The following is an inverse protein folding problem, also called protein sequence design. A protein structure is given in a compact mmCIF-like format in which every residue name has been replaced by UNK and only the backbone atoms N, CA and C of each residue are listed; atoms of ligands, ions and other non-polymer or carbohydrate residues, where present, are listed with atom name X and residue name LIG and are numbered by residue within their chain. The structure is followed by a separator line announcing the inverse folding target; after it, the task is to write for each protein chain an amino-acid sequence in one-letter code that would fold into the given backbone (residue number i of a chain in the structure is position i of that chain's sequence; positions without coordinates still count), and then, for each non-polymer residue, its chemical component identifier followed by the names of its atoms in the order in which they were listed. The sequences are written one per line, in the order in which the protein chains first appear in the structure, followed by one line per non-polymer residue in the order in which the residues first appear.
data_IF_057945364026
#
_entry.id   IF_057945364026
#
_cell.length_a   1.000
_cell.length_b   1.000
_cell.length_c   1.000
_cell.angle_alpha   90.00
_cell.angle_beta   90.00
_cell.angle_gamma   90.00
#
_symmetry.space_group_name_H-M   'P 1'
#
loop_
_entity.id
_entity.type
_entity.pdbx_description
1 polymer ?
#
# COMPACT_ATOMS: atom_id res chain seq x y z
N UNK A 1 47.56 41.55 -11.33
CA UNK A 1 46.53 42.52 -11.27
C UNK A 1 45.36 41.98 -10.84
N UNK A 2 45.07 42.92 -9.31
CA UNK A 2 44.59 42.51 -8.46
C UNK A 2 42.82 42.27 -8.83
N UNK A 3 42.01 41.49 -8.14
CA UNK A 3 40.93 41.43 -7.93
C UNK A 3 40.45 40.67 -6.53
N UNK A 4 40.15 41.98 -5.38
CA UNK A 4 40.38 41.96 -4.09
C UNK A 4 38.71 41.27 -3.94
N UNK A 5 38.98 39.61 -2.76
CA UNK A 5 38.05 39.28 -2.54
C UNK A 5 37.82 40.42 -0.81
N UNK A 6 36.58 40.87 -1.24
CA UNK A 6 35.87 41.91 -0.35
C UNK A 6 35.39 41.05 0.86
N UNK A 7 35.50 40.14 1.19
CA UNK A 7 34.65 39.54 2.84
C UNK A 7 34.46 40.57 3.57
N UNK A 8 33.03 40.67 3.63
CA UNK A 8 32.31 41.89 5.00
C UNK A 8 33.02 41.79 6.42
N UNK A 9 33.83 42.31 6.92
CA UNK A 9 33.93 42.06 8.11
C UNK A 9 32.61 41.97 9.01
N UNK A 10 32.67 40.96 9.86
CA UNK A 10 31.64 40.67 11.16
C UNK A 10 31.23 42.03 12.02
N UNK A 11 29.99 42.12 11.54
CA UNK A 11 29.89 43.65 12.88
C UNK A 11 29.04 43.02 14.14
N UNK A 12 29.45 43.29 15.43
CA UNK A 12 29.16 42.86 16.24
C UNK A 12 27.38 42.43 16.99
N UNK A 13 26.81 41.83 17.26
CA UNK A 13 25.44 41.77 17.88
C UNK A 13 24.38 41.42 17.01
N UNK A 14 23.51 41.90 16.61
CA UNK A 14 21.82 41.60 16.21
C UNK A 14 21.70 42.13 14.70
N UNK A 15 22.81 42.67 13.97
CA UNK A 15 22.81 42.73 12.37
C UNK A 15 22.97 41.74 11.52
N UNK A 16 24.20 40.73 12.28
CA UNK A 16 24.10 39.59 11.91
C UNK A 16 23.50 38.63 11.81
N UNK A 17 22.41 38.36 13.02
CA UNK A 17 21.20 37.87 13.28
C UNK A 17 20.11 37.72 11.70
N UNK A 18 19.98 39.41 11.96
CA UNK A 18 19.44 40.27 11.18
C UNK A 18 19.00 39.76 9.39
N UNK A 19 20.57 39.59 9.12
CA UNK A 19 20.77 39.49 8.06
C UNK A 19 20.90 38.16 7.74
N UNK A 20 20.87 36.96 8.37
CA UNK A 20 21.44 35.85 8.85
C UNK A 20 19.26 35.25 8.57
N UNK A 21 18.71 36.40 8.78
CA UNK A 21 17.21 36.01 8.84
C UNK A 21 16.79 36.39 7.47
N UNK A 22 17.34 37.52 6.87
CA UNK A 22 16.83 37.84 5.85
C UNK A 22 17.45 37.01 4.30
N UNK A 23 18.81 36.67 4.65
CA UNK A 23 19.19 35.96 3.44
C UNK A 23 18.49 34.35 3.69
N UNK A 24 18.06 33.72 4.77
CA UNK A 24 16.53 32.65 4.57
C UNK A 24 15.78 32.94 4.26
N UNK A 25 15.02 33.81 3.92
CA UNK A 25 13.85 34.91 3.67
C UNK A 25 14.38 34.57 1.92
N UNK A 26 15.11 35.37 1.70
CA UNK A 26 15.65 35.84 0.27
C UNK A 26 16.07 34.00 -0.46
N UNK A 27 16.51 33.63 0.35
CA UNK A 27 16.63 31.98 -0.14
C UNK A 27 15.31 30.89 -0.39
N UNK A 28 14.19 31.55 0.69
CA UNK A 28 13.12 30.97 0.54
C UNK A 28 11.86 31.79 -0.97
N UNK A 29 12.28 32.63 -1.01
CA UNK A 29 11.65 33.28 -2.23
C UNK A 29 11.97 33.06 -3.43
N UNK A 30 13.47 32.26 -3.59
CA UNK A 30 13.80 31.42 -4.86
C UNK A 30 12.81 30.91 -5.57
N UNK A 31 12.28 31.34 -6.76
CA UNK A 31 11.36 30.73 -7.83
C UNK A 31 11.97 29.47 -7.70
N UNK A 32 13.05 28.52 -7.75
CA UNK A 32 13.58 27.10 -7.82
C UNK A 32 13.06 26.31 -6.73
N UNK A 33 12.58 26.82 -5.44
CA UNK A 33 12.87 26.45 -4.09
C UNK A 33 11.66 26.55 -3.80
N UNK A 34 11.02 27.55 -4.22
CA UNK A 34 9.34 27.28 -4.56
C UNK A 34 8.76 26.52 -4.89
N UNK A 35 9.38 25.88 -5.98
CA UNK A 35 8.85 24.98 -6.88
C UNK A 35 9.64 23.39 -6.43
N UNK A 36 10.05 23.53 -5.92
CA UNK A 36 10.57 22.20 -5.57
C UNK A 36 9.71 21.89 -3.70
N UNK A 37 9.46 22.84 -3.02
CA UNK A 37 9.03 22.76 -2.10
C UNK A 37 7.32 22.43 -2.39
N UNK A 38 6.88 23.16 -3.29
CA UNK A 38 5.67 23.27 -3.52
C UNK A 38 5.49 21.36 -3.61
N UNK A 39 5.84 20.66 -5.00
CA UNK A 39 6.07 19.50 -5.78
C UNK A 39 6.28 18.81 -4.07
N UNK A 40 6.80 18.95 -2.96
CA UNK A 40 7.16 17.76 -1.93
C UNK A 40 5.80 18.06 -1.38
N UNK A 41 5.27 19.25 -0.97
CA UNK A 41 3.97 19.07 -0.11
C UNK A 41 2.92 18.12 -0.99
N UNK A 42 2.67 18.80 -2.35
CA UNK A 42 1.63 17.53 -2.96
C UNK A 42 1.99 16.02 -2.96
N UNK A 43 3.85 15.69 -3.01
CA UNK A 43 3.89 14.78 -2.56
C UNK A 43 3.60 14.30 -1.15
N UNK A 44 3.78 14.66 0.08
CA UNK A 44 3.16 14.66 0.99
C UNK A 44 1.70 14.40 1.28
N UNK A 45 1.21 15.22 0.61
CA UNK A 45 -0.48 15.17 0.27
C UNK A 45 -1.05 14.06 -0.26
N UNK A 46 -0.05 13.54 -1.79
CA UNK A 46 -0.37 12.51 -2.23
C UNK A 46 -0.14 11.04 -1.13
N UNK A 47 0.68 11.09 -0.45
CA UNK A 47 0.56 10.06 0.35
C UNK A 47 -0.04 9.84 1.84
N UNK A 48 -0.44 11.28 2.19
CA UNK A 48 -2.02 11.22 3.20
C UNK A 48 -2.87 10.65 2.57
N UNK A 49 -3.34 10.95 1.49
CA UNK A 49 -4.62 10.44 0.33
C UNK A 49 -4.24 8.60 0.54
N UNK A 50 -2.63 7.98 0.02
CA UNK A 50 -2.43 6.62 0.57
C UNK A 50 -3.16 6.25 1.39
N UNK A 51 -2.28 6.62 2.33
CA UNK A 51 -2.41 6.44 4.29
C UNK A 51 -3.83 6.24 4.26
N UNK A 52 -4.62 7.27 4.36
CA UNK A 52 -6.36 7.21 4.49
C UNK A 52 -7.37 6.72 3.74
N UNK A 53 -6.81 6.79 2.38
CA UNK A 53 -8.26 5.88 1.78
C UNK A 53 -7.61 4.31 1.37
N UNK A 54 -6.30 3.84 1.39
CA UNK A 54 -5.97 2.56 1.59
C UNK A 54 -5.92 1.98 2.61
N UNK A 55 -6.17 2.57 4.45
CA UNK A 55 -7.00 2.27 5.51
C UNK A 55 -8.38 2.04 5.53
N UNK A 56 -9.26 2.75 4.72
CA UNK A 56 -10.17 2.70 5.03
C UNK A 56 -10.80 1.40 3.72
N UNK A 57 -9.73 0.79 2.88
CA UNK A 57 -10.54 -0.20 1.99
C UNK A 57 -10.24 -1.43 2.43
N UNK A 58 -9.80 -1.88 3.72
CA UNK A 58 -10.21 -2.78 4.49
C UNK A 58 -11.60 -3.29 5.20
N UNK A 59 -12.05 -2.28 5.16
CA UNK A 59 -13.46 -1.82 5.65
C UNK A 59 -14.43 -1.94 4.65
N UNK A 60 -14.08 -1.38 3.60
CA UNK A 60 -15.13 -1.22 2.05
C UNK A 60 -14.70 -3.02 1.62
N UNK A 61 -13.69 -3.56 1.95
CA UNK A 61 -13.33 -5.03 1.24
C UNK A 61 -14.43 -5.69 1.55
N UNK A 62 -14.25 -5.73 3.12
CA UNK A 62 -15.23 -6.58 4.52
C UNK A 62 -16.60 -6.32 3.86
N UNK A 63 -16.89 -5.21 4.02
CA UNK A 63 -18.20 -4.86 3.45
C UNK A 63 -18.80 -5.33 2.19
N UNK A 64 -18.04 -5.60 1.57
CA UNK A 64 -18.29 -5.72 0.10
C UNK A 64 -18.39 -7.14 0.07
N UNK A 65 -17.73 -8.13 0.74
CA UNK A 65 -18.18 -9.88 0.73
C UNK A 65 -18.79 -10.51 1.56
N UNK A 66 -18.75 -9.33 2.79
CA UNK A 66 -20.05 -10.80 3.85
C UNK A 66 -21.18 -10.95 2.98
N UNK A 67 -22.04 -9.86 2.25
CA UNK A 67 -23.17 -10.22 1.59
C UNK A 67 -23.29 -11.38 1.04
N UNK A 68 -22.19 -11.35 0.28
CA UNK A 68 -22.25 -11.97 -1.40
C UNK A 68 -21.41 -13.62 -0.89
N UNK A 69 -21.64 -14.90 -1.54
CA UNK A 69 -21.33 -16.30 -1.98
C UNK A 69 -19.43 -15.78 -2.08
N UNK A 70 -19.20 -15.13 -3.21
CA UNK A 70 -18.07 -15.51 -3.74
C UNK A 70 -17.28 -13.46 -3.64
N UNK A 71 -15.92 -13.92 -2.71
CA UNK A 71 -15.07 -12.69 -2.29
C UNK A 71 -14.68 -12.59 -3.95
N UNK A 72 -14.29 -13.86 -4.45
CA UNK A 72 -13.59 -13.42 -5.78
C UNK A 72 -13.72 -13.29 -6.77
N UNK A 73 -15.19 -12.54 -7.12
CA UNK A 73 -15.84 -12.30 -8.06
C UNK A 73 -16.05 -10.81 -7.22
N UNK A 74 -16.35 -10.54 -5.92
CA UNK A 74 -16.11 -9.12 -5.81
C UNK A 74 -14.73 -8.33 -6.11
N UNK A 75 -13.72 -8.94 -5.81
CA UNK A 75 -12.26 -8.49 -6.01
C UNK A 75 -12.05 -8.56 -7.58
N UNK A 76 -12.21 -9.45 -8.14
CA UNK A 76 -12.39 -9.09 -9.56
C UNK A 76 -13.41 -7.97 -10.41
N UNK A 77 -14.36 -7.74 -10.09
CA UNK A 77 -15.05 -6.71 -10.57
C UNK A 77 -15.01 -5.59 -10.27
N UNK A 78 -13.90 -5.22 -9.09
CA UNK A 78 -13.59 -4.23 -8.39
C UNK A 78 -12.61 -3.75 -9.78
N UNK A 79 -11.22 -5.37 -9.54
CA UNK A 79 -10.08 -4.74 -10.81
C UNK A 79 -10.80 -4.23 -12.00
N UNK A 80 -11.43 -5.19 -12.62
CA UNK A 80 -12.01 -4.82 -13.92
C UNK A 80 -12.50 -3.27 -14.02
N UNK A 81 -13.32 -2.79 -13.20
CA UNK A 81 -14.00 -2.07 -12.75
C UNK A 81 -12.78 -0.53 -13.28
N UNK A 82 -11.95 -0.79 -12.12
CA UNK A 82 -10.86 0.22 -11.91
C UNK A 82 -9.80 0.35 -13.12
N UNK A 83 -9.54 -0.82 -13.19
CA UNK A 83 -8.25 -1.40 -14.32
C UNK A 83 -9.33 -0.93 -15.85
N UNK A 84 -10.07 -0.77 -16.48
CA UNK A 84 -11.15 -0.30 -17.63
C UNK A 84 -11.16 1.31 -16.96
N UNK A 85 -11.26 1.98 -15.67
CA UNK A 85 -11.14 3.48 -16.21
C UNK A 85 -9.67 4.39 -16.38
N UNK A 86 -8.42 3.05 -16.09
CA UNK A 86 -7.21 3.57 -16.80
C UNK A 86 -7.11 3.40 -18.08
N UNK A 87 -7.45 2.24 -18.44
CA UNK A 87 -7.66 1.47 -20.04
C UNK A 87 -8.04 2.81 -20.82
N UNK A 88 -9.36 2.88 -20.66
CA UNK A 88 -10.18 3.57 -21.44
C UNK A 88 -9.82 5.07 -21.26
N UNK A 89 -9.22 5.78 -20.39
CA UNK A 89 -8.54 7.07 -20.28
C UNK A 89 -7.30 6.89 -21.27
N UNK A 90 -6.38 6.04 -21.11
CA UNK A 90 -5.13 5.66 -21.75
C UNK A 90 -5.17 5.38 -23.02
N UNK A 91 -6.56 5.19 -23.80
CA UNK A 91 -6.96 5.03 -25.10
C UNK A 91 -7.63 6.08 -25.68
N UNK A 92 -8.42 6.54 -24.79
CA UNK A 92 -8.88 8.10 -25.50
C UNK A 92 -7.84 8.72 -25.72
N UNK A 93 -6.41 9.33 -24.71
CA UNK A 93 -5.58 9.79 -24.58
C UNK A 93 -4.08 9.65 -26.05
N UNK A 94 -4.84 8.00 -26.50
CA UNK A 94 -3.85 7.49 -27.72
C UNK A 94 -2.45 7.27 -27.04
N UNK A 95 -2.68 6.85 -26.03
CA UNK A 95 -1.45 6.13 -25.52
C UNK A 95 -0.70 4.69 -26.28
N UNK A 96 0.04 5.09 -26.29
CA UNK A 96 1.15 3.27 -27.05
C UNK A 96 1.08 2.10 -26.30
N UNK A 97 0.56 0.85 -27.06
CA UNK A 97 -0.06 -0.42 -26.21
C UNK A 97 1.63 -0.97 -25.95
N UNK A 98 1.66 -1.68 -25.02
CA UNK A 98 2.68 -2.92 -24.27
C UNK A 98 3.19 -3.54 -25.57
N UNK A 99 4.51 -4.13 -25.97
CA UNK A 99 5.09 -4.75 -26.89
C UNK A 99 5.63 -5.60 -26.47
N UNK A 100 5.86 -6.63 -26.93
CA UNK A 100 6.90 -8.28 -26.83
C UNK A 100 6.99 -8.55 -25.51
N UNK A 101 7.82 -8.09 -24.74
CA UNK A 101 8.17 -9.29 -23.56
C UNK A 101 7.03 -8.08 -22.55
N UNK A 102 7.19 -6.92 -22.57
CA UNK A 102 6.21 -6.24 -21.53
C UNK A 102 5.10 -6.49 -21.24
N UNK A 103 4.10 -7.55 -22.55
CA UNK A 103 2.98 -8.44 -22.14
C UNK A 103 3.56 -9.08 -20.46
N UNK A 104 4.50 -9.99 -21.13
CA UNK A 104 4.89 -10.70 -19.91
C UNK A 104 5.26 -10.23 -18.73
N UNK A 105 6.03 -9.24 -18.51
CA UNK A 105 6.20 -8.35 -17.29
C UNK A 105 4.24 -7.74 -16.41
N UNK A 106 3.43 -7.72 -17.53
CA UNK A 106 2.46 -6.99 -17.16
C UNK A 106 1.48 -8.33 -16.55
N UNK A 107 1.61 -9.73 -17.58
CA UNK A 107 1.00 -10.33 -16.65
C UNK A 107 1.82 -11.04 -15.45
N UNK A 108 2.70 -11.03 -15.32
CA UNK A 108 2.92 -11.91 -13.53
C UNK A 108 2.82 -10.50 -12.89
N UNK A 109 3.27 -9.48 -13.30
CA UNK A 109 2.42 -8.12 -12.14
C UNK A 109 0.81 -8.27 -11.80
N UNK A 110 0.10 -8.56 -12.96
CA UNK A 110 -1.64 -8.96 -12.80
C UNK A 110 -1.53 -9.61 -11.82
N UNK A 111 -0.91 -11.34 -12.12
CA UNK A 111 -1.17 -12.43 -11.42
C UNK A 111 -0.34 -11.55 -9.50
N UNK A 112 0.95 -11.35 -9.63
CA UNK A 112 0.96 -11.30 -8.04
C UNK A 112 0.67 -10.41 -7.33
N UNK A 113 0.21 -8.65 -8.07
CA UNK A 113 -0.17 -7.79 -7.29
C UNK A 113 -1.58 -7.53 -7.36
N UNK A 114 -2.46 -8.23 -8.09
CA UNK A 114 -4.20 -8.03 -8.16
C UNK A 114 -4.69 -9.50 -7.88
N UNK A 115 -4.31 -10.84 -8.64
CA UNK A 115 -4.66 -12.30 -8.99
C UNK A 115 -4.66 -12.40 -7.55
N UNK A 116 -3.47 -12.28 -6.96
CA UNK A 116 -3.25 -13.45 -5.73
C UNK A 116 -2.80 -12.27 -4.18
N UNK A 117 -2.40 -11.10 -4.65
CA UNK A 117 -2.17 -10.07 -3.28
C UNK A 117 -3.66 -9.72 -2.94
N UNK A 118 -4.25 -8.64 -4.09
CA UNK A 118 -5.69 -8.32 -4.10
C UNK A 118 -7.03 -9.36 -3.88
N UNK A 119 -6.98 -10.25 -4.42
CA UNK A 119 -8.30 -10.93 -4.58
C UNK A 119 -7.83 -11.37 -3.20
N UNK A 120 -6.63 -12.53 -2.77
CA UNK A 120 -6.77 -13.03 -1.64
C UNK A 120 -7.17 -12.26 -0.47
N UNK A 121 -5.98 -10.79 -0.02
CA UNK A 121 -6.89 -9.91 0.48
C UNK A 121 -8.07 -10.08 0.98
N UNK A 122 -9.00 -9.64 -0.36
CA UNK A 122 -10.33 -9.44 -0.07
C UNK A 122 -11.21 -10.71 0.35
N UNK A 123 -10.83 -12.11 -0.09
CA UNK A 123 -11.15 -12.85 0.41
C UNK A 123 -11.02 -13.59 1.84
N UNK A 124 -9.72 -12.92 2.53
CA UNK A 124 -9.29 -13.19 3.76
C UNK A 124 -10.30 -12.52 4.28
N UNK A 125 -10.60 -11.33 4.23
CA UNK A 125 -11.72 -10.39 5.52
C UNK A 125 -12.84 -10.98 5.43
N UNK A 126 -13.38 -11.63 4.69
CA UNK A 126 -14.51 -12.46 4.39
C UNK A 126 -14.74 -13.00 6.19
N UNK A 127 -13.86 -13.73 6.96
CA UNK A 127 -13.38 -14.39 7.38
C UNK A 127 -12.85 -14.04 8.58
N UNK A 128 -12.50 -12.96 8.31
CA UNK A 128 -11.16 -11.99 9.84
C UNK A 128 -11.83 -10.52 9.72
N UNK A 129 -11.56 -9.92 10.69
CA UNK A 129 -11.82 -8.38 10.73
C UNK A 129 -11.45 -7.95 9.94
N UNK A 130 -11.59 -6.75 9.66
CA UNK A 130 -10.90 -5.70 8.55
C UNK A 130 -9.69 -5.12 9.75
N UNK A 131 -9.86 -4.80 10.93
CA UNK A 131 -8.54 -4.68 11.56
C UNK A 131 -7.42 -5.23 11.23
N UNK A 132 -7.77 -6.86 11.69
CA UNK A 132 -6.76 -7.75 11.34
C UNK A 132 -6.24 -8.16 10.29
N UNK A 133 -7.25 -8.15 9.53
CA UNK A 133 -6.75 -8.23 7.45
C UNK A 133 -5.68 -7.11 7.61
N UNK A 134 -5.62 -6.07 8.28
CA UNK A 134 -5.10 -4.63 7.78
C UNK A 134 -3.39 -4.94 8.52
N UNK A 135 -3.48 -5.01 9.23
CA UNK A 135 -2.83 -5.57 10.77
C UNK A 135 -1.90 -6.78 9.88
N UNK A 136 -2.25 -7.83 9.47
CA UNK A 136 -1.46 -8.94 8.63
C UNK A 136 -0.80 -8.20 7.58
N UNK A 137 -1.37 -7.20 7.09
CA UNK A 137 -1.08 -7.01 5.50
C UNK A 137 0.02 -5.45 5.85
N UNK A 138 -0.06 -5.18 7.14
CA UNK A 138 0.94 -4.08 7.45
C UNK A 138 2.60 -4.90 7.13
N UNK A 139 3.03 -5.90 7.83
CA UNK A 139 4.44 -7.25 7.82
C UNK A 139 4.53 -7.45 6.57
N UNK A 140 3.94 -6.74 5.17
CA UNK A 140 4.41 -7.06 4.06
C UNK A 140 6.78 -6.59 4.00
N UNK A 141 6.42 -5.59 4.79
CA UNK A 141 8.11 -5.09 4.89
C UNK A 141 8.88 -6.28 4.96
N UNK A 142 8.46 -6.70 6.39
CA UNK A 142 9.19 -8.20 7.05
C UNK A 142 9.56 -9.22 5.72
N UNK A 143 8.50 -9.66 5.01
CA UNK A 143 8.59 -10.18 4.13
C UNK A 143 9.28 -9.71 2.81
N UNK A 144 9.59 -8.09 2.69
CA UNK A 144 10.96 -7.81 1.86
C UNK A 144 12.54 -8.19 2.26
N UNK A 145 12.42 -7.89 3.43
CA UNK A 145 13.78 -8.56 4.40
C UNK A 145 13.61 -10.17 3.99
N UNK A 146 12.96 -10.56 4.42
CA UNK A 146 13.28 -12.17 4.31
C UNK A 146 13.57 -12.67 3.04
N UNK A 147 12.56 -12.33 1.99
CA UNK A 147 12.80 -12.29 0.58
C UNK A 147 14.15 -11.96 0.08
N UNK A 148 14.21 -11.24 0.60
CA UNK A 148 15.88 -10.43 0.69
C UNK A 148 17.15 -11.30 0.64
N UNK A 149 16.74 -11.71 1.75
CA UNK A 149 17.88 -12.98 2.25
C UNK A 149 18.12 -13.57 1.62
N UNK A 150 17.25 -14.67 0.61
CA UNK A 150 17.66 -15.55 0.02
C UNK A 150 17.72 -15.52 -1.61
N UNK A 151 17.56 -13.79 -1.88
CA UNK A 151 17.91 -13.04 -2.97
C UNK A 151 19.55 -12.50 -2.88
N UNK A 152 19.89 -12.20 -2.23
CA UNK A 152 21.17 -11.24 -2.17
C UNK A 152 21.95 -12.00 -1.16
N UNK A 153 23.11 -12.48 -1.02
CA UNK A 153 24.18 -12.46 -0.32
C UNK A 153 24.31 -11.49 0.74
N UNK A 154 23.51 -10.18 1.10
CA UNK A 154 23.53 -9.27 2.05
C UNK A 154 23.58 -9.66 3.59
N UNK A 155 23.88 -9.50 4.13
CA UNK A 155 24.20 -9.72 5.79
C UNK A 155 22.96 -8.87 6.06
N UNK A 156 22.38 -9.68 6.89
CA UNK A 156 21.01 -8.66 8.06
C UNK A 156 22.18 -7.48 8.78
N UNK A 157 21.63 -6.46 8.77
CA UNK A 157 22.01 -5.84 10.21
C UNK A 157 20.99 -6.12 11.43
N UNK A 158 22.00 -6.28 12.52
CA UNK A 158 21.12 -6.39 13.67
C UNK A 158 19.96 -5.81 13.97
N UNK A 159 19.69 -4.65 13.60
CA UNK A 159 18.81 -3.99 13.89
C UNK A 159 17.31 -4.46 12.69
N UNK A 160 18.14 -4.88 11.71
CA UNK A 160 16.50 -5.36 11.03
C UNK A 160 16.32 -6.91 11.91
N UNK A 161 17.66 -7.85 12.24
CA UNK A 161 16.61 -8.93 12.86
C UNK A 161 16.10 -8.28 14.48
N UNK A 162 16.47 -7.73 15.00
CA UNK A 162 15.75 -7.25 15.83
C UNK A 162 14.31 -6.78 15.49
N UNK A 163 14.00 -5.80 14.95
CA UNK A 163 13.05 -5.75 14.32
C UNK A 163 12.30 -6.61 13.58
N UNK A 164 12.29 -7.63 13.06
CA UNK A 164 11.64 -8.91 12.57
C UNK A 164 10.99 -9.59 14.17
N UNK A 165 11.92 -9.85 14.79
CA UNK A 165 11.24 -10.25 16.01
C UNK A 165 10.90 -9.65 17.44
N UNK A 166 10.81 -8.28 17.23
CA UNK A 166 9.72 -7.22 17.41
C UNK A 166 8.62 -7.19 16.59
N UNK A 167 8.33 -7.44 15.17
CA UNK A 167 7.45 -7.51 14.41
C UNK A 167 6.65 -9.03 14.80
N UNK A 168 7.40 -9.98 14.59
CA UNK A 168 6.37 -11.30 15.00
C UNK A 168 6.10 -11.37 16.50
N UNK A 169 6.64 -11.23 17.36
CA UNK A 169 6.30 -10.66 19.05
C UNK A 169 4.79 -10.46 18.82
N UNK A 170 4.66 -8.92 18.12
CA UNK A 170 3.79 -8.16 18.17
C UNK A 170 2.35 -8.81 17.65
N UNK A 171 2.79 -9.66 16.71
CA UNK A 171 1.80 -10.57 16.21
C UNK A 171 1.21 -11.59 17.03
N UNK A 172 2.23 -12.29 17.64
CA UNK A 172 2.18 -13.18 18.56
C UNK A 172 1.19 -12.33 20.21
N UNK A 173 1.19 -11.24 20.27
CA UNK A 173 0.30 -10.58 21.16
C UNK A 173 -0.76 -10.51 20.66
N UNK A 174 -1.02 -10.34 19.64
CA UNK A 174 -2.49 -10.28 18.76
C UNK A 174 -3.42 -11.35 18.61
N UNK A 175 -2.94 -12.21 18.34
CA UNK A 175 -3.46 -13.40 18.43
C UNK A 175 -3.76 -14.45 19.42
N UNK A 176 -2.78 -14.03 20.78
CA UNK A 176 -3.09 -14.88 22.27
C UNK A 176 -4.55 -14.03 22.03
N UNK A 177 -5.21 -13.06 22.12
CA UNK A 177 -6.50 -13.28 22.37
C UNK A 177 -7.61 -14.00 20.85
N UNK A 178 -7.04 -14.25 20.43
CA UNK A 178 -8.03 -14.95 18.97
C UNK A 178 -7.50 -16.52 19.14
N UNK A 179 -6.59 -17.11 20.56
CA UNK A 179 -6.18 -18.22 20.25
C UNK A 179 -7.75 -19.11 20.20
N UNK A 180 -8.83 -18.82 20.68
CA UNK A 180 -9.94 -19.63 20.63
C UNK A 180 -10.56 -19.69 19.15
N UNK A 181 -10.49 -18.31 18.75
CA UNK A 181 -10.84 -18.27 16.82
C UNK A 181 -10.26 -18.95 15.81
N UNK A 182 -8.68 -19.74 16.62
CA UNK A 182 -8.30 -20.72 15.74
C UNK A 182 -9.00 -21.94 15.89
N UNK A 183 -9.24 -22.48 16.47
CA UNK A 183 -10.14 -23.34 16.24
C UNK A 183 -11.29 -23.26 15.20
N UNK A 184 -12.06 -22.32 14.97
CA UNK A 184 -12.71 -22.04 13.55
C UNK A 184 -11.65 -22.22 12.76
N UNK A 185 -12.12 -23.41 11.32
CA UNK A 185 -11.45 -22.88 10.09
C UNK A 185 -11.25 -22.04 9.38
N UNK A 186 -12.59 -21.87 9.13
CA UNK A 186 -12.65 -20.53 8.54
C UNK A 186 -12.22 -19.50 9.16
N UNK A 187 -11.39 -19.04 9.90
CA UNK A 187 -10.88 -17.88 10.69
C UNK A 187 -9.47 -18.40 10.53
N UNK A 188 -8.80 -19.82 10.50
CA UNK A 188 -7.84 -20.13 10.20
C UNK A 188 -7.17 -20.70 8.44
N UNK A 189 -8.67 -20.00 7.67
CA UNK A 189 -7.92 -19.93 6.43
C UNK A 189 -8.68 -18.24 5.75
N UNK A 190 -8.83 -17.65 6.22
CA UNK A 190 -8.51 -15.96 6.49
C UNK A 190 -7.26 -15.84 6.56
N UNK A 191 -7.09 -16.10 7.94
CA UNK A 191 -5.24 -15.82 8.38
C UNK A 191 -4.18 -16.21 7.10
N UNK A 192 -4.63 -17.56 6.77
CA UNK A 192 -3.49 -18.16 5.58
C UNK A 192 -3.86 -17.07 4.28
N UNK A 193 -5.01 -17.05 3.73
CA UNK A 193 -5.35 -16.19 2.85
C UNK A 193 -4.71 -14.44 3.10
N UNK A 194 -4.60 -13.78 4.08
CA UNK A 194 -4.19 -12.69 4.18
C UNK A 194 -3.09 -13.33 3.97
N UNK A 195 -2.07 -14.06 4.93
CA UNK A 195 -0.55 -13.87 4.69
C UNK A 195 -0.42 -14.07 3.08
N UNK A 196 -0.79 -15.02 2.60
CA UNK A 196 -0.52 -15.47 1.14
C UNK A 196 0.05 -13.89 0.37
N UNK A 197 -1.53 -13.16 1.01
CA UNK A 197 -1.54 -12.38 -0.05
C UNK A 197 -0.42 -10.82 0.19
N UNK A 198 0.15 -11.01 1.47
CA UNK A 198 1.13 -10.23 1.77
C UNK A 198 2.07 -10.54 0.82
N UNK A 199 2.57 -12.15 0.79
CA UNK A 199 3.92 -12.87 0.32
C UNK A 199 3.66 -12.29 -0.84
N UNK A 200 2.04 -12.46 -1.85
CA UNK A 200 2.09 -11.93 -3.13
C UNK A 200 2.85 -10.59 -3.59
N UNK A 201 2.30 -9.66 -2.62
CA UNK A 201 2.23 -8.21 -2.76
C UNK A 201 4.04 -8.22 -2.73
N UNK A 202 4.33 -8.65 -1.78
CA UNK A 202 6.26 -8.70 -1.78
C UNK A 202 6.69 -8.85 -2.76
N UNK A 203 6.79 -10.21 -3.33
CA UNK A 203 7.04 -10.46 -5.05
C UNK A 203 7.24 -9.68 -5.76
N UNK A 204 5.83 -9.50 -6.15
CA UNK A 204 5.58 -8.61 -6.81
C UNK A 204 6.15 -7.14 -6.78
N UNK A 205 6.26 -6.97 -5.64
CA UNK A 205 7.48 -5.23 -5.00
C UNK A 205 8.78 -5.45 -5.54
N UNK A 206 9.35 -6.73 -5.69
CA UNK A 206 10.40 -6.73 -5.92
C UNK A 206 10.72 -7.19 -7.41
N UNK A 207 9.97 -8.10 -8.00
CA UNK A 207 9.75 -7.90 -9.19
C UNK A 207 9.71 -6.50 -9.82
N UNK A 208 8.63 -5.80 -9.39
CA UNK A 208 8.30 -4.41 -10.43
C UNK A 208 10.09 -3.89 -9.83
N UNK A 209 10.87 -3.52 -9.19
CA UNK A 209 11.64 -3.24 -8.78
C UNK A 209 13.43 -3.89 -9.69
N UNK A 210 13.01 -5.18 -10.25
CA UNK A 210 13.82 -5.71 -11.03
C UNK A 210 13.58 -5.13 -12.42
N UNK A 211 12.11 -5.17 -12.73
CA UNK A 211 12.18 -5.16 -14.15
C UNK A 211 11.40 -4.15 -14.41
N UNK A 212 11.90 -2.49 -13.98
CA UNK A 212 10.95 -2.13 -13.98
C UNK A 212 10.75 -0.91 -16.15
N UNK A 213 9.47 -1.27 -16.29
CA UNK A 213 8.92 -1.40 -17.30
C UNK A 213 8.94 -0.17 -18.00
N UNK A 214 9.87 0.27 -19.18
CA UNK A 214 9.81 0.93 -19.98
C UNK A 214 8.80 1.54 -20.69
N UNK A 215 7.33 1.37 -19.76
CA UNK A 215 6.28 1.45 -20.02
C UNK A 215 5.23 2.71 -19.47
N UNK A 216 4.35 2.95 -20.08
CA UNK A 216 3.87 4.14 -18.94
C UNK A 216 3.20 3.22 -17.45
N UNK A 217 3.47 3.52 -16.26
CA UNK A 217 2.66 3.10 -14.90
C UNK A 217 1.44 2.57 -14.84
N UNK A 218 0.83 4.04 -14.82
CA UNK A 218 0.14 4.02 -14.87
C UNK A 218 -1.10 3.01 -16.02
N UNK A 219 -1.05 3.15 -17.55
CA UNK A 219 -1.52 2.31 -18.15
C UNK A 219 -1.59 0.63 -17.73
N UNK A 220 -0.31 0.19 -17.64
CA UNK A 220 0.29 -0.84 -17.06
C UNK A 220 -0.03 -1.19 -16.14
N UNK A 221 -0.34 -0.13 -14.95
CA UNK A 221 -1.30 -0.44 -13.87
C UNK A 221 -2.75 -1.31 -13.83
N UNK A 222 -3.86 -0.38 -15.25
CA UNK A 222 -4.74 -0.64 -15.99
C UNK A 222 -4.92 -2.11 -16.33
N UNK A 223 -3.49 -2.35 -17.16
CA UNK A 223 -3.76 -3.71 -17.73
C UNK A 223 -3.49 -4.59 -17.53
N UNK A 224 -2.80 -4.22 -15.80
CA UNK A 224 -2.86 -5.42 -14.66
C UNK A 224 -4.33 -5.52 -14.11
N UNK A 225 -4.57 -4.76 -13.68
CA UNK A 225 -6.05 -4.93 -13.24
C UNK A 225 -6.87 -5.44 -13.77
N UNK A 226 -7.01 -5.14 -15.43
CA UNK A 226 -8.36 -5.82 -16.19
C UNK A 226 -7.87 -7.17 -16.45
N UNK A 227 -6.66 -7.97 -16.85
CA UNK A 227 -5.79 -9.39 -16.90
C UNK A 227 -6.45 -9.67 -15.39
N UNK A 228 -6.18 -9.46 -14.40
CA UNK A 228 -6.29 -10.24 -13.47
C UNK A 228 -7.98 -9.86 -12.85
N UNK A 229 -8.92 -9.15 -13.12
CA UNK A 229 -10.14 -9.03 -13.14
C UNK A 229 -10.96 -9.96 -14.10
N UNK A 230 -10.50 -10.55 -15.02
CA UNK A 230 -11.38 -11.16 -15.97
C UNK A 230 -10.75 -12.35 -15.38
N UNK A 231 -9.64 -12.61 -15.17
CA UNK A 231 -9.01 -14.27 -14.08
C UNK A 231 -9.88 -14.30 -13.37
N UNK A 232 -9.66 -13.47 -11.75
CA UNK A 232 -10.51 -13.85 -10.95
C UNK A 232 -11.90 -14.18 -10.96
N UNK A 233 -12.46 -13.36 -11.68
CA UNK A 233 -13.47 -13.57 -12.18
C UNK A 233 -14.01 -14.73 -13.02
N UNK A 234 -13.26 -15.47 -13.36
CA UNK A 234 -13.22 -16.39 -14.45
C UNK A 234 -13.54 -17.30 -13.22
N UNK A 235 -12.18 -17.23 -12.09
CA UNK A 235 -12.25 -18.06 -11.33
C UNK A 235 -13.31 -18.09 -10.61
N UNK A 236 -13.99 -17.36 -9.86
CA UNK A 236 -15.22 -17.20 -9.09
C UNK A 236 -15.93 -17.85 -9.98
N UNK A 237 -16.21 -18.23 -11.40
CA UNK A 237 -17.24 -18.89 -12.09
C UNK A 237 -17.11 -20.14 -11.93
N UNK A 238 -16.01 -20.44 -12.68
CA UNK A 238 -15.14 -21.72 -12.20
C UNK A 238 -15.27 -23.01 -10.87
N UNK A 239 -15.91 -21.63 -9.55
CA UNK A 239 -16.20 -22.44 -8.48
C UNK A 239 -17.51 -22.92 -7.92
N UNK A 240 -18.04 -22.48 -9.25
CA UNK A 240 -19.53 -22.33 -8.80
C UNK A 240 -20.17 -21.43 -7.97
N UNK A 241 -19.47 -20.83 -7.69
CA UNK A 241 -19.91 -19.77 -6.34
C UNK A 241 -20.88 -18.22 -6.79
N UNK A 242 -20.24 -17.85 -8.16
CA UNK A 242 -20.12 -16.97 -8.88
C UNK A 242 -21.88 -16.73 -8.92
N UNK A 243 -22.52 -15.49 -8.77
CA UNK A 243 -24.20 -14.89 -8.53
C UNK A 243 -24.00 -14.03 -9.59
N UNK A 244 -25.31 -14.04 -10.36
CA UNK A 244 -25.75 -13.09 -11.66
C UNK A 244 -25.35 -11.51 -11.04
N UNK A 245 -24.83 -10.73 -11.51
CA UNK A 245 -24.76 -9.70 -11.35
C UNK A 245 -25.78 -8.89 -10.40
N UNK A 246 -27.55 -8.90 -11.22
CA UNK A 246 -28.48 -8.15 -10.41
C UNK A 246 -28.89 -9.54 -9.16
N UNK A 247 -28.31 -10.17 -8.69
CA UNK A 247 -28.13 -10.40 -7.66
C UNK A 247 -27.40 -10.29 -6.28
N UNK A 248 -26.24 -9.40 -6.89
CA UNK A 248 -25.59 -8.53 -5.76
C UNK A 248 -26.20 -7.38 -5.12
N UNK A 249 -25.70 -7.28 -3.89
CA UNK A 249 -26.70 -6.75 -3.19
C UNK A 249 -26.19 -5.54 -3.56
N UNK A 250 -26.75 -3.79 -3.20
CA UNK A 250 -26.89 -2.69 -3.57
C UNK A 250 -25.56 -2.36 -2.58
N UNK A 251 -25.21 -2.83 -0.96
CA UNK A 251 -24.47 -2.45 -0.19
C UNK A 251 -23.16 -2.98 -0.77
N UNK A 252 -22.65 -4.40 -1.25
CA UNK A 252 -21.47 -4.81 -1.87
C UNK A 252 -21.44 -3.87 -3.38
N UNK A 253 -22.43 -3.19 -3.92
CA UNK A 253 -22.31 -2.63 -5.01
C UNK A 253 -21.70 -0.95 -4.48
N UNK A 254 -22.09 -0.65 -3.99
CA UNK A 254 -21.41 0.75 -3.26
C UNK A 254 -19.65 0.87 -2.20
N UNK A 255 -20.23 -0.37 -1.47
CA UNK A 255 -18.58 -1.00 -1.14
C UNK A 255 -17.61 -0.90 -2.87
N UNK A 256 -17.92 -1.31 -3.84
CA UNK A 256 -17.36 -1.95 -4.91
C UNK A 256 -16.83 -0.45 -5.71
N UNK A 257 -17.60 0.33 -5.60
CA UNK A 257 -18.08 1.85 -6.18
C UNK A 257 -16.65 2.50 -5.30
N UNK A 258 -17.01 2.03 -4.13
CA UNK A 258 -15.77 3.06 -3.12
C UNK A 258 -14.40 2.23 -3.52
N UNK A 259 -14.36 1.29 -3.38
CA UNK A 259 -13.29 0.69 -3.80
C UNK A 259 -12.39 0.79 -4.82
N UNK A 260 -13.46 1.20 -6.15
CA UNK A 260 -12.93 1.37 -7.43
C UNK A 260 -12.83 3.09 -7.35
N UNK A 261 -13.07 3.90 -6.84
CA UNK A 261 -12.76 4.95 -6.95
C UNK A 261 -11.88 5.18 -6.14
N UNK A 262 -11.57 4.87 -4.83
CA UNK A 262 -10.81 5.54 -3.80
C UNK A 262 -9.89 4.53 -3.45
N UNK A 263 -10.01 3.05 -3.43
CA UNK A 263 -9.03 2.75 -3.46
C UNK A 263 -8.44 2.09 -4.67
N UNK A 264 -8.50 1.95 -6.21
CA UNK A 264 -8.01 1.92 -6.77
C UNK A 264 -7.97 3.25 -7.75
N UNK A 265 -8.69 3.59 -7.95
CA UNK A 265 -7.88 4.79 -8.69
C UNK A 265 -7.09 6.29 -8.42
N UNK A 266 -8.04 7.09 -7.05
CA UNK A 266 -7.52 7.87 -6.83
C UNK A 266 -6.10 7.63 -5.78
N UNK A 267 -6.25 6.49 -5.28
CA UNK A 267 -5.01 5.91 -4.27
C UNK A 267 -3.90 5.50 -5.09
N UNK A 268 -4.35 4.98 -6.22
CA UNK A 268 -2.80 4.50 -6.71
C UNK A 268 -2.25 5.59 -7.67
N UNK A 269 -2.93 6.54 -8.11
CA UNK A 269 -2.76 7.80 -8.90
C UNK A 269 -2.16 8.76 -7.88
N UNK A 270 -2.24 8.81 -6.55
CA UNK A 270 -1.33 9.12 -5.83
C UNK A 270 -0.52 8.65 -5.16
N UNK A 271 -0.26 7.00 -5.17
CA UNK A 271 0.92 6.00 -4.80
C UNK A 271 2.13 6.13 -5.82
N UNK A 272 1.86 6.40 -6.97
CA UNK A 272 2.54 6.62 -8.14
C UNK A 272 3.14 7.93 -8.21
N UNK A 273 2.36 8.93 -7.78
CA UNK A 273 2.84 10.05 -7.76
C UNK A 273 3.32 10.24 -6.71
N UNK A 274 3.58 9.59 -5.32
CA UNK A 274 4.34 10.10 -4.18
C UNK A 274 5.56 9.29 -4.66
N UNK A 275 5.40 8.25 -5.02
CA UNK A 275 6.82 7.50 -5.41
C UNK A 275 7.50 8.05 -6.39
N UNK A 276 7.32 9.02 -7.40
CA UNK A 276 8.19 9.27 -7.95
C UNK A 276 8.87 10.79 -7.62
N UNK A 277 8.03 11.22 -6.36
CA UNK A 277 8.67 12.52 -5.84
C UNK A 277 9.23 12.67 -4.27
N UNK A 278 9.02 11.56 -3.58
CA UNK A 278 9.70 11.16 -2.16
C UNK A 278 10.32 9.64 -2.33
N UNK A 279 11.07 9.45 -1.21
CA UNK A 279 12.29 8.36 -0.89
C UNK A 279 10.98 7.43 -1.06
N UNK A 280 11.77 6.08 -1.35
CA UNK A 280 10.41 5.11 -0.57
C UNK A 280 10.55 4.32 0.52
N UNK A 281 11.39 5.21 1.46
CA UNK A 281 11.17 4.35 2.88
C UNK A 281 10.50 5.73 3.11
N UNK A 282 10.02 6.62 2.66
CA UNK A 282 8.65 8.01 3.18
C UNK A 282 7.36 7.21 2.63
N UNK A 283 7.69 6.66 1.56
CA UNK A 283 6.36 6.44 1.01
C UNK A 283 5.60 5.10 1.49
N UNK A 284 6.41 4.31 2.08
CA UNK A 284 6.23 2.94 2.82
C UNK A 284 5.54 3.21 4.61
N UNK A 285 5.26 4.89 4.46
CA UNK A 285 4.93 4.97 5.88
C UNK A 285 3.01 4.87 5.91
N UNK A 286 2.83 4.33 4.37
CA UNK A 286 1.50 3.78 4.78
C UNK A 286 1.52 2.70 5.24
N UNK A 287 1.93 2.04 4.67
CA UNK A 287 2.06 0.28 5.76
C UNK A 287 2.04 0.80 7.16
N UNK A 288 2.44 1.70 7.91
CA UNK A 288 2.51 1.77 9.56
C UNK A 288 0.87 2.25 9.27
N UNK A 289 0.17 3.21 8.92
CA UNK A 289 -0.83 4.39 9.03
C UNK A 289 -2.24 3.09 9.07
N UNK A 290 -1.97 2.51 7.78
CA UNK A 290 -3.36 1.70 7.26
C UNK A 290 -4.16 1.09 8.28
N UNK A 291 -3.38 0.46 9.12
CA UNK A 291 -3.61 -0.44 9.99
C UNK A 291 -4.63 0.26 11.30
N UNK A 292 -4.08 1.42 11.41
CA UNK A 292 -4.24 2.49 12.64
C UNK A 292 -5.82 2.59 12.44
N UNK A 293 -5.76 3.63 10.78
CA UNK A 293 -7.13 3.89 10.30
C UNK A 293 -8.44 2.65 10.08
N UNK A 294 -7.56 1.04 9.82
CA UNK A 294 -8.69 0.11 9.71
C UNK A 294 -9.46 -0.24 11.00
N UNK A 295 -8.23 -0.08 11.92
CA UNK A 295 -9.00 -0.73 13.67
C UNK A 295 -9.72 0.55 14.20
N UNK A 296 -9.21 1.08 14.02
CA UNK A 296 -9.92 2.45 14.28
C UNK A 296 -11.78 2.79 14.06
N UNK A 297 -11.24 2.76 12.59
CA UNK A 297 -12.49 3.08 11.98
C UNK A 297 -13.25 1.35 12.10
N UNK A 298 -12.90 0.34 12.17
CA UNK A 298 -13.56 -0.83 12.44
C UNK A 298 -14.03 -1.24 13.59
N UNK A 299 -13.41 -0.25 14.74
CA UNK A 299 -14.29 -0.58 16.50
C UNK A 299 -15.20 0.87 15.82
N UNK A 300 -15.03 2.01 15.17
CA UNK A 300 -16.02 2.93 15.17
C UNK A 300 -17.44 2.60 14.31
N UNK A 301 -17.18 2.34 13.21
CA UNK A 301 -18.32 1.92 12.05
C UNK A 301 -18.91 0.00 12.49
N UNK A 302 -18.04 -0.65 12.64
CA UNK A 302 -18.71 -2.03 12.61
C UNK A 302 -18.75 -2.85 13.83
N UNK A 303 -18.12 -1.81 15.00
CA UNK A 303 -18.21 -2.32 16.31
C UNK A 303 -17.52 -3.45 16.73
N UNK A 304 -15.85 -3.19 15.30
CA UNK A 304 -14.46 -4.30 16.19
C UNK A 304 -14.52 -4.09 17.62
N UNK A 305 -14.22 -4.89 18.14
CA UNK A 305 -14.08 -4.99 19.78
C UNK A 305 -12.30 -4.58 19.58
N UNK A 306 -11.93 -3.32 20.27
CA UNK A 306 -10.77 -2.73 20.62
C UNK A 306 -10.21 -3.10 22.10
N UNK A 307 -9.31 -3.88 22.20
CA UNK A 307 -8.75 -4.45 23.49
C UNK A 307 -7.33 -4.04 23.45
N UNK A 308 -6.65 -4.04 24.67
CA UNK A 308 -6.00 -4.10 24.95
C UNK A 308 -4.46 -4.45 24.10
N UNK A 309 -5.04 -5.64 23.99
CA UNK A 309 -3.79 -6.87 22.99
C UNK A 309 -3.89 -6.16 21.92
N UNK A 310 -4.65 -6.11 21.30
CA UNK A 310 -4.59 -5.31 19.81
C UNK A 310 -3.88 -4.12 20.08
N UNK A 311 -3.95 -3.16 20.48
CA UNK A 311 -3.31 -1.89 20.99
C UNK A 311 -2.04 -2.19 21.06
N UNK A 312 -1.39 -2.89 22.34
CA UNK A 312 -0.34 -3.41 22.68
C UNK A 312 0.36 -3.94 20.99
N UNK A 313 -0.24 -5.32 20.74
CA UNK A 313 0.09 -5.72 19.63
C UNK A 313 0.51 -5.01 18.27
N UNK A 314 -0.17 -4.07 17.87
CA UNK A 314 -0.20 -3.29 16.89
C UNK A 314 0.88 -2.15 17.18
N UNK A 315 0.92 -1.35 18.39
CA UNK A 315 2.12 -0.67 18.72
C UNK A 315 3.36 -1.89 18.57
N UNK A 316 3.51 -2.68 19.18
CA UNK A 316 4.60 -3.70 18.79
C UNK A 316 4.60 -4.14 17.69
N UNK A 317 3.90 -4.55 16.66
CA UNK A 317 4.42 -4.60 14.96
C UNK A 317 4.87 -3.75 14.50
N UNK A 318 4.43 -2.55 14.26
CA UNK A 318 4.57 -1.79 13.59
C UNK A 318 6.23 -0.92 14.44
N UNK A 319 6.39 -0.77 15.39
CA UNK A 319 7.70 -0.50 15.93
C UNK A 319 8.59 -1.95 15.65
N UNK A 320 8.48 -2.89 15.22
CA UNK A 320 8.97 -3.96 14.58
C UNK A 320 9.55 -3.28 13.07
N UNK A 321 8.53 -3.07 12.53
CA UNK A 321 8.60 -2.92 11.66
C UNK A 321 9.53 -1.45 10.50
N UNK A 322 8.90 -0.40 11.84
CA UNK A 322 9.62 0.83 11.75
C UNK A 322 11.31 0.62 12.09
N UNK A 323 11.51 -0.49 12.52
CA UNK A 323 13.23 -1.01 12.61
C UNK A 323 13.95 -1.68 11.72
N UNK A 324 13.28 -2.35 11.08
CA UNK A 324 13.51 -2.77 10.29
C UNK A 324 13.95 -1.95 9.09
N UNK A 325 12.84 -1.10 8.65
CA UNK A 325 12.71 -0.39 7.31
C UNK A 325 13.96 0.85 8.25
N UNK A 326 14.30 1.31 9.23
CA UNK A 326 14.79 2.41 9.36
C UNK A 326 16.35 1.38 9.11
N UNK A 327 16.57 0.37 9.50
CA UNK A 327 17.71 -0.79 9.04
C UNK A 327 18.45 -0.92 7.68
N UNK A 328 17.35 -0.96 6.64
CA UNK A 328 17.54 -0.62 4.96
C UNK A 328 17.78 0.85 4.54
N UNK A 329 17.55 1.47 5.31
CA UNK A 329 18.15 3.14 4.65
C UNK A 329 19.74 3.07 4.81
N UNK A 330 20.12 3.48 3.85
CA UNK A 330 21.81 3.37 3.42
C UNK A 330 22.09 5.14 3.83
#
# INVERSE_FOLDING_TARGET
MNDGNNIPKPVPGDAQNSLNIAFRYISYLNPLTIRKKGRRAKAYFALAIVCFFWGTTWLASRQAVIHVPSALQIAGLRQLLGGSCYVLFFLATGAIWPRGKEWGFIFILSLLNFGLSNALSTWGVKFISAGLGSIIGSIFPLWLVIIGLFSANEKLKSQAIMGLLLGFAGICVIFYEHLHDFLNPAFRFGIFLSIASTWSWAFGTIYTKKHAVRFNPYFGLGLQMVISGILVVGVSHLTGKAIPLTAIPWQSWASIGYLVAFGSVFSFIAYIYALQHLPTEQVSLYAYINPIVAVFLGWMIFGEVLTAFIIIGVLITLSGVYLVNKSTRK
#
